data_IF_756266275940
#
_entry.id   IF_756266275940
#
_cell.length_a   1.000
_cell.length_b   1.000
_cell.length_c   1.000
_cell.angle_alpha   90.00
_cell.angle_beta   90.00
_cell.angle_gamma   90.00
#
_symmetry.space_group_name_H-M   'P 1'
#
loop_
_entity.id
_entity.type
_entity.pdbx_description
1 polymer ?
#
# COMPACT_ATOMS: atom_id res chain seq x y z
N UNK A 1 6.95 13.54 -3.50
CA UNK A 1 6.00 13.37 -2.51
C UNK A 1 7.33 11.70 -1.80
N UNK A 2 7.38 11.26 -1.08
CA UNK A 2 8.09 9.80 -0.96
C UNK A 2 7.01 9.10 -0.28
N UNK A 3 6.81 7.55 -0.41
CA UNK A 3 6.27 7.15 0.41
C UNK A 3 7.40 5.75 0.93
N UNK A 4 7.23 5.18 2.11
CA UNK A 4 7.52 4.53 3.12
C UNK A 4 6.98 3.26 3.73
N UNK A 5 6.88 1.72 4.24
CA UNK A 5 5.86 1.48 4.74
C UNK A 5 6.62 0.64 5.79
N UNK A 6 6.09 -0.08 6.95
CA UNK A 6 7.68 -0.94 7.80
C UNK A 6 5.91 -2.25 8.31
N UNK A 7 6.49 -3.23 8.20
CA UNK A 7 6.30 -4.11 8.17
C UNK A 7 7.41 -4.89 9.16
N UNK A 8 6.87 -5.57 10.43
CA UNK A 8 7.53 -6.20 11.90
C UNK A 8 9.12 -5.14 11.80
N UNK A 9 10.22 -5.48 11.38
CA UNK A 9 11.64 -4.91 11.35
C UNK A 9 11.59 -4.32 9.69
N UNK A 10 11.14 -4.81 8.96
CA UNK A 10 11.31 -4.22 7.63
C UNK A 10 10.94 -3.04 7.24
N UNK A 11 11.75 -2.17 6.76
CA UNK A 11 11.33 -0.69 6.33
C UNK A 11 10.84 -1.46 5.00
N UNK A 12 10.00 -0.81 4.68
CA UNK A 12 9.23 -1.21 2.78
C UNK A 12 9.27 -0.12 1.83
N UNK A 13 9.74 0.06 0.77
CA UNK A 13 10.23 1.12 0.04
C UNK A 13 11.34 1.72 0.01
N UNK A 14 11.88 3.46 -0.16
CA UNK A 14 11.49 4.06 -0.87
C UNK A 14 10.25 4.18 -2.06
N UNK A 15 9.40 4.75 -2.20
CA UNK A 15 8.55 4.75 -3.41
C UNK A 15 8.67 6.46 -3.49
N UNK A 16 9.47 6.93 -4.64
CA UNK A 16 9.25 8.69 -5.24
C UNK A 16 8.35 8.90 -5.86
N UNK A 17 7.32 9.15 -6.03
CA UNK A 17 6.27 9.99 -6.70
C UNK A 17 6.99 11.35 -7.53
N UNK A 18 6.79 10.68 -8.97
CA UNK A 18 7.64 11.92 -9.85
C UNK A 18 6.15 13.36 -9.81
N UNK A 19 4.79 13.10 -9.28
CA UNK A 19 4.63 14.30 -8.70
C UNK A 19 3.76 14.24 -7.80
N UNK A 20 2.65 15.24 -7.37
CA UNK A 20 1.77 14.84 -6.61
C UNK A 20 0.97 14.11 -6.12
N UNK A 21 1.00 13.34 -5.05
CA UNK A 21 -0.17 11.75 -4.92
C UNK A 21 -1.48 12.63 -5.24
N UNK A 22 -2.24 11.57 -6.15
CA UNK A 22 -3.60 11.72 -6.62
C UNK A 22 -4.15 10.08 -6.31
N UNK A 23 -5.51 9.79 -6.44
CA UNK A 23 -6.11 8.35 -6.29
C UNK A 23 -5.46 7.79 -7.59
N UNK A 24 -5.32 7.91 -8.23
CA UNK A 24 -4.26 7.02 -9.46
C UNK A 24 -2.99 6.74 -9.42
N UNK A 25 -2.27 7.67 -8.99
CA UNK A 25 -0.94 7.33 -8.45
C UNK A 25 -0.96 6.47 -7.60
N UNK A 26 -1.37 7.21 -6.40
CA UNK A 26 -1.81 6.08 -4.72
C UNK A 26 -2.30 4.68 -5.50
N UNK A 27 -3.16 4.31 -6.32
CA UNK A 27 -3.73 2.95 -6.86
C UNK A 27 -2.51 2.76 -7.59
N UNK A 28 -2.35 2.93 -8.28
CA UNK A 28 -1.02 2.43 -8.84
C UNK A 28 0.36 1.75 -8.43
N UNK A 29 0.89 2.52 -7.29
CA UNK A 29 1.95 2.45 -6.11
C UNK A 29 1.44 0.80 -5.36
N UNK A 30 0.07 0.80 -4.62
CA UNK A 30 -0.65 -0.10 -4.22
C UNK A 30 -0.45 -1.30 -4.85
N UNK A 31 -1.25 -1.37 -6.03
CA UNK A 31 -1.15 -2.30 -6.93
C UNK A 31 -0.17 -3.03 -7.66
N UNK A 32 0.67 -2.38 -7.97
CA UNK A 32 1.53 -2.71 -9.19
C UNK A 32 3.40 -2.60 -8.34
N UNK A 33 3.37 -1.27 -7.51
CA UNK A 33 4.56 -1.31 -6.99
C UNK A 33 5.20 -1.95 -5.74
N UNK A 34 3.61 -2.30 -5.06
CA UNK A 34 4.11 -2.60 -3.40
C UNK A 34 4.11 -4.41 -3.48
N UNK A 35 3.72 -4.80 -4.57
CA UNK A 35 4.41 -6.31 -4.42
C UNK A 35 5.34 -6.26 -4.77
N UNK A 36 6.49 -5.41 -5.34
CA UNK A 36 7.66 -5.56 -6.11
C UNK A 36 8.54 -5.10 -4.57
N UNK A 37 8.28 -4.46 -3.62
CA UNK A 37 8.93 -3.85 -2.40
C UNK A 37 8.51 -4.67 -1.48
N UNK A 38 7.58 -5.23 -1.65
CA UNK A 38 7.58 -6.72 -0.40
C UNK A 38 8.43 -7.66 -0.79
N UNK A 39 9.25 -8.43 -1.96
CA UNK A 39 9.53 -9.25 -2.11
C UNK A 39 10.55 -10.26 -1.54
N UNK A 40 11.44 -9.01 -0.66
CA UNK A 40 12.09 -9.58 0.30
C UNK A 40 11.49 -10.11 1.80
N UNK A 41 9.93 -10.21 2.10
CA UNK A 41 9.60 -9.90 2.89
C UNK A 41 9.19 -11.67 2.77
N UNK A 42 8.98 -12.08 3.54
CA UNK A 42 8.71 -13.83 3.76
C UNK A 42 6.83 -14.10 3.25
N UNK A 43 7.21 -15.15 3.05
CA UNK A 43 5.86 -15.18 2.25
C UNK A 43 4.45 -15.40 3.71
N UNK A 44 5.49 -15.88 4.96
CA UNK A 44 4.12 -16.27 5.62
C UNK A 44 3.69 -14.31 6.52
N UNK A 45 4.53 -13.73 6.52
CA UNK A 45 4.96 -12.32 6.68
C UNK A 45 3.54 -11.70 6.23
N UNK A 46 3.88 -11.78 5.07
CA UNK A 46 2.90 -11.22 3.55
C UNK A 46 1.69 -11.89 3.96
N UNK A 47 1.42 -12.95 3.97
CA UNK A 47 -0.15 -13.53 4.34
C UNK A 47 -0.79 -13.33 5.09
N UNK A 48 -0.25 -12.81 6.43
CA UNK A 48 -0.44 -12.73 7.52
C UNK A 48 -1.11 -11.37 7.58
N UNK A 49 -0.11 -10.40 7.03
CA UNK A 49 -0.24 -8.77 7.33
C UNK A 49 -1.45 -7.94 7.08
N UNK A 50 -1.80 -7.18 8.08
CA UNK A 50 -2.45 -5.77 7.47
C UNK A 50 -2.31 -4.89 6.87
N UNK A 51 -2.89 -4.62 6.17
CA UNK A 51 -2.22 -2.87 5.52
C UNK A 51 -3.44 -2.07 5.82
N UNK A 52 -2.31 -0.42 6.97
CA UNK A 52 -2.68 0.40 7.63
C UNK A 52 -2.26 1.34 6.73
N UNK A 53 -3.12 2.20 6.63
CA UNK A 53 -2.81 4.06 6.07
C UNK A 53 -3.98 4.89 6.82
N UNK A 54 -3.67 6.20 6.72
CA UNK A 54 -4.65 7.34 6.76
C UNK A 54 -5.30 7.14 6.26
N UNK A 55 -6.19 8.45 6.53
CA UNK A 55 -7.77 8.38 5.56
C UNK A 55 -7.40 9.77 4.78
N UNK A 56 -6.36 10.39 4.50
CA UNK A 56 -6.12 11.19 3.61
C UNK A 56 -6.84 11.23 2.25
N UNK A 57 -7.23 12.65 1.70
CA UNK A 57 -8.17 12.27 0.40
C UNK A 57 -7.88 10.89 -0.80
N UNK A 58 -6.40 11.16 -1.29
CA UNK A 58 -6.16 10.06 -2.31
C UNK A 58 -6.12 8.20 -1.83
N UNK A 59 -5.95 8.16 -0.08
CA UNK A 59 -6.31 6.96 0.24
C UNK A 59 -7.34 6.45 0.59
N UNK A 60 -8.26 7.62 0.88
CA UNK A 60 -9.60 7.33 1.38
C UNK A 60 -10.68 7.17 -0.32
N UNK A 61 -9.94 7.50 -1.36
CA UNK A 61 -10.59 7.54 -2.53
C UNK A 61 -11.55 6.20 -2.98
N UNK A 62 -12.85 6.21 -3.88
CA UNK A 62 -13.64 5.21 -4.11
C UNK A 62 -12.53 3.74 -4.26
N UNK A 63 -12.13 4.32 -5.27
CA UNK A 63 -10.96 3.01 -6.32
C UNK A 63 -10.49 2.15 -5.65
N UNK A 64 -9.89 3.13 -4.11
CA UNK A 64 -8.51 2.55 -3.88
C UNK A 64 -9.29 1.69 -2.59
N UNK A 65 -10.34 2.27 -1.86
CA UNK A 65 -10.83 1.51 -1.08
C UNK A 65 -11.58 0.07 -1.83
N UNK A 66 -12.07 0.06 -3.10
CA UNK A 66 -12.50 -1.17 -4.31
C UNK A 66 -11.21 -2.15 -4.17
N UNK A 67 -10.07 -1.60 -4.35
CA UNK A 67 -9.24 -2.63 -4.84
C UNK A 67 -8.88 -3.11 -3.45
N UNK A 68 -8.81 -2.27 -2.17
CA UNK A 68 -8.60 -2.93 -1.13
C UNK A 68 -9.56 -4.23 -0.72
N UNK A 69 -10.59 -4.34 -0.71
CA UNK A 69 -12.00 -4.84 -0.29
C UNK A 69 -11.72 -6.10 -1.29
N UNK A 70 -11.34 -5.71 -3.23
CA UNK A 70 -11.20 -6.91 -3.57
C UNK A 70 -10.01 -7.81 -3.23
N UNK A 71 -8.52 -7.46 -2.65
CA UNK A 71 -7.28 -7.72 -2.88
C UNK A 71 -7.07 -8.42 -1.19
N UNK A 72 -7.19 -7.47 -0.30
CA UNK A 72 -6.93 -7.96 0.87
C UNK A 72 -7.86 -8.42 1.97
N UNK A 73 -9.33 -8.82 1.51
CA UNK A 73 -9.74 -9.66 1.95
C UNK A 73 -9.96 -9.34 3.82
N UNK A 74 -10.69 -8.06 4.18
CA UNK A 74 -10.75 -7.26 5.15
C UNK A 74 -9.90 -7.06 5.68
N UNK A 75 -8.18 -7.26 5.38
CA UNK A 75 -7.03 -6.97 6.25
C UNK A 75 -6.52 -5.82 5.97
N UNK A 76 -7.39 -4.79 5.95
CA UNK A 76 -6.78 -3.19 5.31
C UNK A 76 -7.64 -2.15 6.73
N UNK A 77 -7.57 -1.57 7.05
CA UNK A 77 -7.47 -0.22 8.07
C UNK A 77 -7.55 1.07 7.49
N UNK A 78 -8.10 2.08 7.83
CA UNK A 78 -7.50 3.22 7.40
C UNK A 78 -8.48 4.41 8.21
#
# INVERSE_FOLDING_TARGET
MVWCGIVNRYLIGTYFFKQNVDRNSYLQLIRDQLPVLLKDIDLETRRRMWFQHDSAAPHSALIVRQFFNQNYRDRWIA
#
